data_IF_405770750855
#
_entry.id   IF_405770750855
#
_cell.length_a   1.000
_cell.length_b   1.000
_cell.length_c   1.000
_cell.angle_alpha   90.00
_cell.angle_beta   90.00
_cell.angle_gamma   90.00
#
_symmetry.space_group_name_H-M   'P 1'
#
loop_
_entity.id
_entity.type
_entity.pdbx_description
1 polymer ?
#
# COMPACT_ATOMS: atom_id res chain seq x y z
N UNK A 1 -9.88 24.66 -19.32
CA UNK A 1 -8.51 24.28 -18.17
C UNK A 1 -8.88 23.01 -17.44
N UNK A 2 -9.97 23.33 -16.84
CA UNK A 2 -10.56 22.02 -15.88
C UNK A 2 -10.81 20.54 -16.42
N UNK A 3 -12.10 20.76 -17.56
CA UNK A 3 -12.03 19.69 -18.25
C UNK A 3 -11.03 18.90 -19.06
N UNK A 4 -9.97 19.77 -19.39
CA UNK A 4 -9.09 19.06 -20.02
C UNK A 4 -7.95 18.70 -18.72
N UNK A 5 -8.11 19.04 -17.73
CA UNK A 5 -7.26 18.31 -16.80
C UNK A 5 -7.62 16.85 -16.68
N UNK A 6 -8.96 16.77 -16.54
CA UNK A 6 -10.25 15.82 -16.16
C UNK A 6 -9.51 14.93 -16.89
N UNK A 7 -9.78 15.00 -18.15
CA UNK A 7 -9.30 14.20 -19.50
C UNK A 7 -8.36 13.50 -19.11
N UNK A 8 -7.36 14.38 -19.09
CA UNK A 8 -5.50 13.93 -18.87
C UNK A 8 -5.06 13.26 -18.19
N UNK A 9 -6.28 13.69 -16.24
CA UNK A 9 -6.28 12.34 -15.43
C UNK A 9 -6.70 11.39 -15.58
N UNK A 10 -8.19 10.80 -15.99
CA UNK A 10 -8.47 9.77 -16.74
C UNK A 10 -7.78 9.19 -17.77
N UNK A 11 -7.84 9.67 -18.58
CA UNK A 11 -6.11 8.98 -19.54
C UNK A 11 -4.93 8.12 -18.61
N UNK A 12 -4.07 9.32 -17.45
CA UNK A 12 -3.20 8.51 -17.11
C UNK A 12 -3.40 7.38 -16.14
N UNK A 13 -4.72 7.04 -15.52
CA UNK A 13 -5.49 6.62 -14.68
C UNK A 13 -5.83 5.48 -15.33
N UNK A 14 -6.30 5.37 -16.61
CA UNK A 14 -6.60 4.05 -17.16
C UNK A 14 -5.39 3.55 -17.65
N UNK A 15 -4.13 4.55 -17.43
CA UNK A 15 -2.69 3.45 -18.19
C UNK A 15 -2.22 3.21 -17.21
N UNK A 16 -2.53 3.68 -15.80
CA UNK A 16 -1.99 2.66 -14.76
C UNK A 16 -2.93 1.57 -14.65
N UNK A 17 -4.26 1.21 -14.80
CA UNK A 17 -4.63 0.66 -14.91
C UNK A 17 -4.75 -0.44 -15.83
N UNK A 18 -4.27 -0.67 -16.80
CA UNK A 18 -4.12 -1.36 -18.13
C UNK A 18 -2.77 -1.71 -18.25
N UNK A 19 -1.52 -0.77 -18.28
CA UNK A 19 -0.57 -1.29 -17.79
C UNK A 19 0.52 -1.70 -17.08
N UNK A 20 0.35 -0.35 -15.84
CA UNK A 20 1.19 -0.69 -14.72
C UNK A 20 0.50 -1.76 -13.53
N UNK A 21 -0.87 -1.47 -13.93
CA UNK A 21 -0.87 -2.80 -12.47
C UNK A 21 -0.65 -4.06 -13.41
N UNK A 22 -0.54 -4.56 -14.78
CA UNK A 22 -0.32 -6.00 -14.58
C UNK A 22 0.93 -5.80 -14.45
N UNK A 23 2.12 -5.22 -14.66
CA UNK A 23 3.36 -5.40 -14.60
C UNK A 23 3.52 -5.70 -12.91
N UNK A 24 2.78 -4.98 -12.21
CA UNK A 24 3.31 -5.33 -10.42
C UNK A 24 2.70 -6.60 -9.95
N UNK A 25 1.99 -7.49 -11.19
CA UNK A 25 1.51 -8.64 -10.91
C UNK A 25 2.42 -9.63 -11.74
N UNK A 26 3.17 -9.11 -12.60
CA UNK A 26 4.14 -9.94 -13.79
C UNK A 26 5.02 -10.90 -13.10
N UNK A 27 4.81 -12.52 -13.24
CA UNK A 27 5.36 -13.23 -13.04
C UNK A 27 6.12 -14.00 -14.04
N UNK A 28 7.38 -14.42 -13.68
CA UNK A 28 8.45 -14.45 -14.75
C UNK A 28 7.66 -15.52 -15.69
N UNK A 29 8.39 -15.96 -16.85
CA UNK A 29 7.92 -16.95 -18.00
C UNK A 29 7.66 -18.47 -17.27
N UNK A 30 8.19 -18.68 -16.33
CA UNK A 30 7.60 -19.72 -15.48
C UNK A 30 6.98 -19.82 -14.39
N UNK A 31 5.77 -18.45 -14.35
CA UNK A 31 4.94 -18.38 -13.12
C UNK A 31 5.45 -18.30 -11.87
N UNK A 32 6.66 -17.87 -12.10
CA UNK A 32 7.53 -17.69 -10.52
C UNK A 32 7.34 -16.39 -9.90
N UNK A 33 6.99 -15.72 -9.12
CA UNK A 33 6.77 -14.49 -8.69
C UNK A 33 8.96 -13.85 -8.48
N UNK A 34 8.80 -12.79 -9.05
CA UNK A 34 9.49 -12.13 -9.46
C UNK A 34 10.56 -11.34 -7.64
N UNK A 35 9.74 -11.74 -6.90
CA UNK A 35 10.17 -11.76 -5.13
C UNK A 35 10.36 -12.74 -4.79
N UNK A 36 11.36 -13.54 -4.67
CA UNK A 36 11.49 -15.16 -3.48
C UNK A 36 10.96 -14.37 -2.34
N UNK A 37 9.97 -15.55 -1.99
CA UNK A 37 8.95 -15.02 -0.67
C UNK A 37 10.01 -15.50 0.21
N UNK A 38 10.94 -16.31 0.78
CA UNK A 38 11.71 -16.53 1.48
C UNK A 38 12.48 -15.19 1.88
N UNK A 39 13.23 -14.74 1.20
CA UNK A 39 14.27 -13.04 1.39
C UNK A 39 12.75 -12.06 2.06
N UNK A 40 11.56 -11.90 0.92
CA UNK A 40 10.92 -11.04 1.84
C UNK A 40 10.85 -11.26 3.08
N UNK A 41 9.83 -12.29 3.40
CA UNK A 41 9.46 -12.68 4.83
C UNK A 41 10.42 -12.87 5.90
N UNK A 42 12.22 -13.31 5.72
CA UNK A 42 13.01 -13.48 6.79
C UNK A 42 13.89 -12.17 6.62
N UNK A 43 13.93 -11.56 5.87
CA UNK A 43 14.90 -10.59 5.77
C UNK A 43 14.89 -9.43 5.45
N UNK A 44 13.80 -8.97 4.64
CA UNK A 44 12.99 -7.47 4.12
C UNK A 44 12.24 -7.27 5.09
N UNK A 45 10.94 -8.24 5.61
CA UNK A 45 9.66 -7.27 6.59
C UNK A 45 10.31 -7.30 7.83
N UNK A 46 11.20 -7.79 8.42
CA UNK A 46 11.36 -7.23 10.00
C UNK A 46 12.31 -6.08 9.87
N UNK A 47 12.68 -5.75 8.86
CA UNK A 47 13.26 -4.14 8.26
C UNK A 47 12.26 -3.31 7.80
N UNK A 48 11.25 -3.09 7.93
CA UNK A 48 9.58 -2.33 7.74
C UNK A 48 8.67 -2.55 8.47
N UNK A 49 9.31 -3.21 9.71
CA UNK A 49 7.84 -3.68 10.87
C UNK A 49 7.54 -2.30 11.21
N UNK A 50 6.30 -2.32 12.19
CA UNK A 50 5.61 -0.84 12.47
C UNK A 50 6.86 -1.49 13.90
N UNK A 51 6.76 -0.40 15.15
CA UNK A 51 7.55 -0.17 16.32
C UNK A 51 7.68 1.18 17.01
N UNK A 52 7.72 1.28 18.32
CA UNK A 52 8.11 1.96 19.26
C UNK A 52 9.52 2.79 18.24
N UNK A 53 9.81 4.14 18.15
CA UNK A 53 10.96 4.53 17.74
C UNK A 53 11.45 6.37 18.67
N UNK A 54 12.74 5.83 19.52
CA UNK A 54 12.71 6.90 20.51
C UNK A 54 13.66 7.83 18.98
N UNK A 55 13.36 8.93 19.26
CA UNK A 55 14.26 10.39 19.02
C UNK A 55 14.67 10.97 19.59
N UNK A 56 16.38 10.64 19.92
CA UNK A 56 17.20 11.82 20.50
C UNK A 56 17.00 13.09 19.74
N UNK A 57 15.78 14.01 20.37
CA UNK A 57 15.94 15.63 19.73
C UNK A 57 16.81 16.57 21.11
N UNK A 58 16.59 17.55 20.51
CA UNK A 58 17.41 18.54 21.46
C UNK A 58 16.43 18.90 22.88
N UNK A 59 15.37 18.79 22.72
CA UNK A 59 14.26 18.68 23.80
C UNK A 59 14.27 17.42 24.37
N UNK A 60 14.92 16.19 24.24
CA UNK A 60 15.02 14.92 25.10
C UNK A 60 14.61 13.95 24.19
N UNK A 61 14.80 12.75 24.70
CA UNK A 61 14.27 11.36 24.28
C UNK A 61 12.86 11.50 23.99
N UNK A 62 12.08 11.60 22.50
CA UNK A 62 10.73 11.04 22.56
C UNK A 62 10.41 9.98 21.89
N UNK A 63 9.43 8.95 22.20
CA UNK A 63 9.16 8.14 22.00
C UNK A 63 8.04 7.91 21.31
N UNK A 64 7.68 7.12 19.98
CA UNK A 64 6.89 7.38 19.13
C UNK A 64 7.12 6.19 18.92
N UNK A 65 5.20 5.60 18.44
CA UNK A 65 5.08 4.41 17.82
C UNK A 65 4.35 4.75 16.51
N UNK A 66 5.42 4.31 15.27
CA UNK A 66 5.47 4.32 13.78
C UNK A 66 4.69 3.48 13.25
N UNK A 67 4.36 3.24 12.57
CA UNK A 67 3.43 2.44 11.79
C UNK A 67 4.81 2.26 10.47
N UNK A 68 5.15 0.20 10.01
CA UNK A 68 5.92 0.51 9.08
C UNK A 68 5.50 0.71 7.59
N UNK A 69 6.40 0.69 6.41
CA UNK A 69 5.73 1.21 5.56
C UNK A 69 4.49 0.23 4.37
N UNK A 70 3.79 0.28 4.38
CA UNK A 70 3.16 -0.70 3.30
C UNK A 70 2.25 -0.18 1.59
N UNK A 71 2.15 -1.32 1.57
CA UNK A 71 1.75 -0.53 -0.29
C UNK A 71 0.32 -0.13 -0.37
N UNK A 72 -0.54 0.11 0.89
CA UNK A 72 -1.59 1.28 1.16
C UNK A 72 -1.31 2.67 1.44
N UNK A 73 0.25 2.86 1.68
CA UNK A 73 0.92 3.95 1.95
C UNK A 73 0.74 4.57 0.47
N UNK A 74 0.74 3.97 -0.74
CA UNK A 74 1.09 4.55 -2.12
C UNK A 74 0.22 4.93 -2.06
N UNK A 75 0.09 6.62 -2.82
CA UNK A 75 -1.07 7.38 -3.40
C UNK A 75 -1.78 6.67 -4.26
N UNK A 76 -1.28 5.50 -5.61
CA UNK A 76 -1.72 5.12 -6.48
C UNK A 76 -2.99 4.58 -6.20
N UNK A 77 -3.13 3.54 -5.00
CA UNK A 77 -4.20 2.96 -4.92
C UNK A 77 -5.93 3.99 -4.42
N UNK A 78 -5.73 4.16 -3.80
CA UNK A 78 -6.08 5.18 -2.98
C UNK A 78 -6.90 6.48 -4.78
N UNK A 79 -5.39 7.19 -5.13
CA UNK A 79 -6.82 7.58 -6.35
C UNK A 79 -7.07 6.84 -7.30
N UNK A 80 -6.73 5.86 -7.24
CA UNK A 80 -7.92 4.69 -8.44
C UNK A 80 -8.97 4.62 -7.81
N UNK A 81 -8.92 4.45 -6.28
CA UNK A 81 -10.26 4.07 -5.68
C UNK A 81 -11.19 5.26 -6.08
N UNK A 82 -11.06 6.16 -5.75
CA UNK A 82 -11.66 7.27 -5.66
C UNK A 82 -11.71 7.68 -7.00
N UNK A 83 -11.37 7.89 -8.07
CA UNK A 83 -11.47 7.96 -9.34
C UNK A 83 -12.76 6.92 -9.83
N UNK A 84 -12.47 6.14 -9.50
CA UNK A 84 -13.96 4.69 -10.01
C UNK A 84 -14.62 4.71 -9.05
N UNK A 85 -14.68 5.17 -7.79
CA UNK A 85 -16.13 5.53 -6.78
C UNK A 85 -15.70 4.02 -6.07
N UNK A 86 -15.06 3.17 -6.13
CA UNK A 86 -14.41 2.40 -5.29
C UNK A 86 -14.69 2.80 -3.82
N UNK A 87 -15.10 2.59 -2.78
CA UNK A 87 -15.22 2.40 -1.63
C UNK A 87 -14.15 1.40 -0.73
N UNK A 88 -13.07 1.40 -0.38
CA UNK A 88 -12.20 0.68 -0.06
C UNK A 88 -12.86 0.21 1.47
N UNK A 89 -13.40 1.43 2.31
CA UNK A 89 -14.07 1.13 3.16
C UNK A 89 -15.17 0.63 3.61
N UNK A 90 -15.09 -0.56 3.37
CA UNK A 90 -16.56 -1.54 3.63
C UNK A 90 -16.37 -1.62 4.81
N UNK A 91 -18.05 -1.69 5.64
CA UNK A 91 -18.03 -1.81 7.14
C UNK A 91 -17.72 -2.97 7.47
N UNK A 92 -18.16 -3.95 6.78
CA UNK A 92 -17.75 -5.66 6.47
C UNK A 92 -16.66 -6.25 7.05
N UNK A 93 -15.65 -5.42 6.07
CA UNK A 93 -13.88 -5.63 6.03
C UNK A 93 -13.26 -5.04 7.00
N UNK A 94 -13.75 -3.88 7.89
CA UNK A 94 -13.49 -3.53 9.13
C UNK A 94 -13.96 -4.41 10.20
N UNK A 95 -15.01 -4.96 10.22
CA UNK A 95 -15.62 -6.19 11.48
C UNK A 95 -14.96 -7.46 11.03
N UNK A 96 -14.30 -7.79 9.85
CA UNK A 96 -13.23 -9.15 9.55
C UNK A 96 -12.04 -9.05 10.07
N UNK A 97 -11.83 -7.36 9.65
CA UNK A 97 -10.17 -7.17 10.41
C UNK A 97 -10.07 -6.99 11.88
N UNK A 98 -11.57 -6.61 12.62
CA UNK A 98 -10.99 -6.57 13.98
C UNK A 98 -11.22 -7.80 14.67
N UNK A 99 -12.01 -9.08 14.11
CA UNK A 99 -12.33 -9.93 14.34
C UNK A 99 -11.09 -11.05 14.42
N UNK A 100 -10.07 -10.85 13.00
CA UNK A 100 -9.20 -11.66 13.31
C UNK A 100 -8.00 -10.95 14.11
N UNK A 101 -7.66 -9.25 14.54
CA UNK A 101 -7.07 -9.12 15.17
C UNK A 101 -7.51 -9.33 16.49
N UNK A 102 -8.82 -9.93 17.59
CA UNK A 102 -9.39 -10.82 18.56
C UNK A 102 -9.11 -12.19 18.67
N UNK A 103 -8.66 -12.87 17.48
CA UNK A 103 -8.24 -14.46 17.67
C UNK A 103 -7.41 -14.58 17.41
N UNK A 104 -6.69 -13.49 17.04
CA UNK A 104 -4.82 -13.61 17.23
C UNK A 104 -4.25 -13.67 18.93
#
# INVERSE_FOLDING_TARGET
>A
ELLQCLVSMEEALWRVVRACLPIMYERADDGVPNCNENMFYQILRPLIKSGPLVFEGDDGPTEVALSGPSGAMSTLLPCIDAALGIQTTSPKLREALLSFELSM
#
